data_IF_054223417004
#
_entry.id   IF_054223417004
#
_cell.length_a   1.000
_cell.length_b   1.000
_cell.length_c   1.000
_cell.angle_alpha   90.00
_cell.angle_beta   90.00
_cell.angle_gamma   90.00
#
_symmetry.space_group_name_H-M   'P 1'
#
loop_
_entity.id
_entity.type
_entity.pdbx_description
1 polymer ?
#
# COMPACT_ATOMS: atom_id res chain seq x y z
N UNK A 1 3.97 1.49 8.93
CA UNK A 1 5.40 2.66 8.81
C UNK A 1 7.18 2.30 8.82
N UNK A 2 6.88 1.83 10.73
CA UNK A 2 7.96 2.02 10.98
C UNK A 2 9.10 1.74 10.54
N UNK A 3 9.28 0.30 10.08
CA UNK A 3 10.28 -0.63 9.36
C UNK A 3 10.71 0.26 8.17
N UNK A 4 9.48 0.45 7.11
CA UNK A 4 10.05 1.44 6.23
C UNK A 4 11.06 2.44 6.22
N UNK A 5 10.66 3.09 7.16
CA UNK A 5 11.39 4.69 7.51
C UNK A 5 12.47 4.48 8.35
N UNK A 6 12.94 3.35 8.97
CA UNK A 6 13.90 2.75 9.97
C UNK A 6 15.07 2.69 9.04
N UNK A 7 14.32 1.29 7.64
CA UNK A 7 15.23 0.69 6.33
C UNK A 7 16.07 2.18 6.15
N UNK A 8 15.11 3.38 5.18
CA UNK A 8 15.52 4.39 4.78
C UNK A 8 16.17 5.36 5.45
N UNK A 9 16.31 5.14 6.43
CA UNK A 9 17.48 6.17 7.89
C UNK A 9 18.24 5.42 8.07
N UNK A 10 19.05 3.80 7.78
CA UNK A 10 19.52 3.17 7.88
C UNK A 10 20.43 2.88 6.57
N UNK A 11 20.13 3.58 5.52
CA UNK A 11 20.82 2.99 3.92
C UNK A 11 22.52 3.45 4.07
N UNK A 12 23.35 2.55 3.68
CA UNK A 12 24.32 3.15 3.05
C UNK A 12 24.72 3.56 1.93
N UNK A 13 25.60 4.24 1.73
CA UNK A 13 26.20 5.04 0.47
C UNK A 13 27.59 4.46 0.11
N UNK A 14 27.64 3.18 -0.16
CA UNK A 14 29.12 2.49 -0.45
C UNK A 14 29.24 2.74 -1.70
N UNK A 15 29.25 3.38 -2.54
CA UNK A 15 29.16 3.67 -3.93
C UNK A 15 28.28 2.38 -4.77
N UNK A 16 27.34 2.06 -4.61
CA UNK A 16 26.08 1.11 -4.82
C UNK A 16 24.84 1.52 -4.74
N UNK A 17 24.10 1.43 -5.78
CA UNK A 17 22.64 1.61 -5.66
C UNK A 17 22.04 0.85 -4.39
N UNK A 18 21.01 1.33 -3.74
CA UNK A 18 20.40 0.39 -2.77
C UNK A 18 18.69 0.24 -3.48
N UNK A 19 18.46 -1.27 -2.95
CA UNK A 19 17.01 -1.40 -3.07
C UNK A 19 16.32 -2.06 -1.73
N UNK A 20 15.07 -1.38 -1.74
CA UNK A 20 14.27 -2.01 -0.77
C UNK A 20 13.25 -2.85 -1.13
N UNK A 21 13.23 -4.26 -1.15
CA UNK A 21 11.88 -5.04 -1.66
C UNK A 21 10.80 -4.90 -0.50
N UNK A 22 10.30 -4.07 -0.46
CA UNK A 22 8.73 -4.20 0.54
C UNK A 22 7.67 -5.21 0.21
N UNK A 23 7.06 -6.11 1.18
CA UNK A 23 6.15 -7.23 1.44
C UNK A 23 4.87 -6.15 1.37
N UNK A 24 3.88 -6.28 0.19
CA UNK A 24 3.16 -5.01 0.51
C UNK A 24 1.49 -5.70 0.10
N UNK A 25 0.58 -5.27 0.55
CA UNK A 25 -1.20 -6.44 0.09
C UNK A 25 -1.58 -5.19 -0.67
N UNK A 26 -2.03 -5.74 -1.87
CA UNK A 26 -2.11 -4.86 -3.10
C UNK A 26 -4.10 -4.20 -2.49
N UNK A 27 -3.95 -3.06 -2.51
CA UNK A 27 -5.29 -2.39 -2.48
C UNK A 27 -5.39 -2.64 -0.52
N UNK A 28 -4.02 -2.74 0.21
CA UNK A 28 -4.29 -2.90 1.63
C UNK A 28 -5.20 -1.32 1.65
N UNK A 29 -5.72 -1.88 3.09
CA UNK A 29 -7.13 -1.03 3.88
C UNK A 29 -8.49 -1.24 3.21
N UNK A 30 -8.45 -1.71 1.77
CA UNK A 30 -10.04 -1.42 1.74
C UNK A 30 -10.66 -3.24 1.23
N UNK A 31 -11.09 -3.81 2.39
CA UNK A 31 -11.52 -5.27 2.24
C UNK A 31 -12.16 -5.56 0.90
N UNK A 32 -12.80 -5.34 0.25
CA UNK A 32 -13.48 -5.71 -1.09
C UNK A 32 -12.31 -5.47 -2.39
N UNK A 33 -11.20 -4.55 -2.24
CA UNK A 33 -10.39 -4.27 -2.88
C UNK A 33 -8.93 -5.10 -2.77
N UNK A 34 -8.76 -5.63 -1.69
CA UNK A 34 -7.19 -5.95 -0.68
C UNK A 34 -7.15 -7.38 -1.65
N UNK A 35 -5.95 -7.51 -2.19
CA UNK A 35 -5.55 -8.47 -2.38
C UNK A 35 -5.97 -9.22 -3.92
N UNK A 36 -7.21 -8.65 -4.52
CA UNK A 36 -7.87 -8.73 -5.44
C UNK A 36 -7.38 -8.64 -7.10
N UNK A 37 -7.33 -9.56 -8.09
CA UNK A 37 -6.68 -9.00 -8.89
C UNK A 37 -7.26 -7.92 -9.82
N UNK A 38 -8.86 -8.59 -10.23
CA UNK A 38 -9.62 -7.67 -10.86
C UNK A 38 -9.68 -6.01 -10.84
N UNK A 39 -9.29 -5.71 -9.23
CA UNK A 39 -8.77 -3.98 -8.99
C UNK A 39 -7.93 -3.52 -9.69
N UNK A 40 -7.18 -4.34 -10.29
CA UNK A 40 -5.83 -3.77 -11.60
C UNK A 40 -5.93 -2.82 -11.81
N UNK A 41 -7.12 -2.47 -12.43
CA UNK A 41 -7.61 -1.20 -13.13
C UNK A 41 -8.90 -0.54 -13.15
N UNK A 42 -9.57 -1.31 -12.20
CA UNK A 42 -11.18 -1.24 -11.87
C UNK A 42 -10.96 -0.02 -10.73
N UNK A 43 -11.91 1.38 -11.28
CA UNK A 43 -12.08 2.32 -10.29
C UNK A 43 -13.55 2.03 -9.57
N UNK A 44 -13.84 2.09 -8.07
CA UNK A 44 -14.75 2.26 -7.37
C UNK A 44 -15.33 2.97 -7.69
N UNK A 45 -16.93 3.03 -7.77
CA UNK A 45 -18.12 3.92 -8.45
C UNK A 45 -19.04 3.96 -6.97
N UNK A 46 -19.92 5.48 -7.16
CA UNK A 46 -20.91 5.31 -6.51
C UNK A 46 -20.82 4.87 -4.80
N UNK A 47 -21.34 3.80 -4.22
CA UNK A 47 -21.56 3.04 -2.60
C UNK A 47 -20.44 2.58 -3.00
N UNK A 48 -19.41 2.28 -3.56
CA UNK A 48 -18.16 1.96 -3.35
C UNK A 48 -17.01 2.59 -3.01
N UNK A 49 -17.04 3.74 -3.43
CA UNK A 49 -16.48 5.02 -3.22
C UNK A 49 -16.68 5.37 -1.50
N UNK A 50 -18.05 5.11 -1.12
CA UNK A 50 -18.57 5.83 0.23
C UNK A 50 -17.96 4.63 1.18
N UNK A 51 -17.82 3.56 1.02
CA UNK A 51 -17.37 2.51 1.34
C UNK A 51 -16.15 2.20 1.50
N UNK A 52 -15.55 2.45 0.73
CA UNK A 52 -13.83 2.80 0.84
C UNK A 52 -13.63 4.02 1.53
N UNK A 53 -13.88 5.29 1.51
CA UNK A 53 -13.45 6.12 2.27
C UNK A 53 -13.80 5.68 4.08
N UNK A 54 -15.00 4.47 4.04
CA UNK A 54 -15.32 4.65 5.36
C UNK A 54 -14.00 3.10 6.04
N UNK A 55 -14.05 2.95 5.58
CA UNK A 55 -12.93 1.49 5.63
C UNK A 55 -11.85 2.15 6.13
N UNK A 56 -11.00 3.50 5.26
CA UNK A 56 -9.93 3.89 5.24
C UNK A 56 -9.67 4.84 6.68
N UNK A 57 -10.87 5.18 7.11
CA UNK A 57 -10.83 5.56 8.75
C UNK A 57 -10.07 5.55 9.64
N UNK A 58 -10.48 4.27 9.59
CA UNK A 58 -10.21 2.68 10.83
C UNK A 58 -8.87 2.75 10.51
N UNK A 59 -7.91 3.08 9.55
CA UNK A 59 -6.95 2.19 9.67
C UNK A 59 -5.45 3.58 9.99
#
# INVERSE_FOLDING_TARGET
>A
MASVVSVIEGLKQEGKPNVIIANTTKGAGISFIQGRPEWHHRVPKGEEIALALEELKDE
#
